data_IF_772825851548
#
_entry.id   IF_772825851548
#
_cell.length_a   1.000
_cell.length_b   1.000
_cell.length_c   1.000
_cell.angle_alpha   90.00
_cell.angle_beta   90.00
_cell.angle_gamma   90.00
#
_symmetry.space_group_name_H-M   'P 1'
#
loop_
_entity.id
_entity.type
_entity.pdbx_description
1 polymer ?
#
# COMPACT_ATOMS: atom_id res chain seq x y z
N UNK A 1 32.41 11.51 -10.13
CA UNK A 1 31.25 10.84 -10.85
C UNK A 1 30.15 10.37 -9.03
N UNK A 2 29.13 11.77 -8.81
CA UNK A 2 28.33 11.61 -7.70
C UNK A 2 26.96 11.62 -8.26
N UNK A 3 26.46 10.09 -8.56
CA UNK A 3 25.03 9.91 -8.68
C UNK A 3 24.24 10.50 -7.63
N UNK A 4 23.95 11.43 -7.35
CA UNK A 4 22.79 11.97 -6.27
C UNK A 4 21.60 12.14 -6.46
N UNK A 5 20.63 10.54 -6.90
CA UNK A 5 19.33 11.06 -7.28
C UNK A 5 18.73 9.71 -6.77
N UNK A 6 17.84 9.81 -5.27
CA UNK A 6 16.99 8.56 -4.68
C UNK A 6 15.88 9.77 -4.08
N UNK A 7 14.92 10.31 -5.02
CA UNK A 7 13.32 10.81 -4.85
C UNK A 7 12.78 9.40 -5.12
N UNK A 8 12.20 8.68 -3.65
CA UNK A 8 11.11 7.72 -4.07
C UNK A 8 9.24 8.88 -3.93
N UNK A 9 9.35 9.28 -5.12
CA UNK A 9 8.12 9.57 -5.17
C UNK A 9 6.88 8.10 -5.37
N UNK A 10 6.24 7.74 -3.93
CA UNK A 10 5.46 7.24 -3.78
C UNK A 10 3.85 8.04 -4.60
N UNK A 11 4.10 7.67 -5.49
CA UNK A 11 2.73 7.38 -6.83
C UNK A 11 1.81 6.50 -5.97
N UNK A 12 1.39 6.13 -5.57
CA UNK A 12 -0.30 5.28 -4.54
C UNK A 12 -1.28 5.68 -5.83
N UNK A 13 -1.15 4.60 -6.61
CA UNK A 13 -2.20 4.57 -7.56
C UNK A 13 -3.76 3.81 -6.67
N UNK A 14 -4.67 4.65 -6.57
CA UNK A 14 -5.74 3.34 -5.99
C UNK A 14 -6.94 3.14 -7.02
N UNK A 15 -6.77 1.90 -7.40
CA UNK A 15 -7.78 0.96 -8.31
C UNK A 15 -9.41 0.45 -7.42
N UNK A 16 -10.29 0.96 -7.78
CA UNK A 16 -11.30 0.69 -7.07
C UNK A 16 -11.76 -1.16 -7.90
N UNK A 17 -12.20 -2.08 -6.90
CA UNK A 17 -12.98 -2.99 -7.66
C UNK A 17 -14.26 -3.43 -6.92
N UNK A 18 -15.50 -3.86 -7.25
CA UNK A 18 -16.69 -3.62 -6.63
C UNK A 18 -16.78 -5.32 -6.87
N UNK A 19 -16.17 -5.89 -5.44
CA UNK A 19 -16.48 -7.44 -5.11
C UNK A 19 -16.75 -7.56 -3.68
N UNK A 20 -18.32 -8.59 -3.55
CA UNK A 20 -19.14 -8.81 -2.58
C UNK A 20 -18.40 -9.63 -1.52
N UNK A 21 -17.56 -10.36 -2.05
CA UNK A 21 -17.12 -11.85 -1.20
C UNK A 21 -15.42 -11.66 -1.03
N UNK A 22 -14.93 -11.42 -0.19
CA UNK A 22 -13.30 -11.45 0.19
C UNK A 22 -13.19 -12.40 1.00
N UNK A 23 -13.22 -13.74 1.25
CA UNK A 23 -12.87 -14.64 2.35
C UNK A 23 -11.34 -14.65 2.93
N UNK A 24 -11.34 -13.57 3.95
CA UNK A 24 -9.68 -13.44 4.86
C UNK A 24 -9.37 -14.46 5.30
N UNK A 25 -9.74 -15.69 4.99
CA UNK A 25 -8.99 -17.02 6.32
C UNK A 25 -7.88 -17.60 5.92
N UNK A 26 -7.13 -17.28 4.27
CA UNK A 26 -5.91 -17.82 4.32
C UNK A 26 -5.13 -16.23 3.84
N UNK A 27 -4.32 -15.84 4.66
CA UNK A 27 -3.30 -15.16 4.36
C UNK A 27 -2.02 -15.57 3.73
N UNK A 28 -1.90 -15.08 2.54
CA UNK A 28 -0.50 -15.58 2.33
C UNK A 28 0.88 -15.06 3.31
N UNK A 29 1.95 -15.97 3.26
CA UNK A 29 3.56 -15.71 4.11
C UNK A 29 3.39 -14.10 3.60
N UNK A 30 3.87 -13.62 2.51
CA UNK A 30 4.02 -11.85 2.46
C UNK A 30 3.46 -11.02 3.07
N UNK A 31 1.82 -11.30 3.74
CA UNK A 31 0.99 -10.72 4.40
C UNK A 31 1.44 -11.03 5.71
N UNK A 32 1.92 -11.80 6.40
CA UNK A 32 2.05 -12.20 7.13
C UNK A 32 3.04 -11.55 7.63
N UNK A 33 4.38 -11.48 6.78
CA UNK A 33 5.55 -11.01 7.09
C UNK A 33 5.38 -9.24 7.13
N UNK A 34 4.75 -8.69 6.92
CA UNK A 34 4.29 -7.21 6.13
C UNK A 34 3.39 -7.24 7.97
N UNK A 35 2.61 -7.90 8.19
CA UNK A 35 1.87 -7.77 9.78
C UNK A 35 2.53 -7.79 10.51
N UNK A 36 3.61 -8.75 11.04
CA UNK A 36 4.72 -8.70 11.74
C UNK A 36 5.58 -7.20 11.69
N UNK A 37 6.30 -6.73 10.68
CA UNK A 37 7.06 -5.86 10.56
C UNK A 37 6.38 -4.59 11.12
N UNK A 38 4.84 -4.49 10.89
CA UNK A 38 3.78 -3.49 11.49
C UNK A 38 3.72 -3.93 13.19
N UNK A 39 3.74 -4.58 13.81
CA UNK A 39 3.90 -5.12 15.14
C UNK A 39 5.18 -4.66 15.32
N UNK A 40 6.40 -4.80 14.72
CA UNK A 40 7.45 -4.75 15.34
C UNK A 40 7.90 -3.23 15.64
N UNK A 41 7.48 -2.20 14.64
CA UNK A 41 8.06 -0.99 14.58
C UNK A 41 6.79 -0.16 15.19
N UNK A 42 5.55 -0.70 15.48
CA UNK A 42 4.57 -0.19 16.85
C UNK A 42 5.66 -0.11 18.08
N UNK A 43 5.87 -1.42 18.56
CA UNK A 43 6.79 -1.43 19.85
C UNK A 43 8.19 -0.56 19.84
N UNK A 44 8.69 -0.15 18.96
CA UNK A 44 9.89 0.39 18.36
C UNK A 44 9.70 1.94 18.90
N UNK A 45 8.52 2.19 18.18
CA UNK A 45 7.99 3.29 18.46
C UNK A 45 7.55 3.62 19.58
N UNK A 46 7.10 2.95 20.53
CA UNK A 46 6.56 2.46 22.03
C UNK A 46 7.66 3.00 23.14
N UNK A 47 8.64 1.75 22.49
CA UNK A 47 10.21 1.73 23.46
C UNK A 47 10.96 3.49 23.48
N UNK A 48 10.94 3.98 22.24
CA UNK A 48 11.72 5.16 21.60
C UNK A 48 10.64 6.64 22.26
N UNK A 49 9.40 6.20 22.62
CA UNK A 49 8.63 7.25 22.82
C UNK A 49 9.47 7.41 24.67
N UNK A 50 9.53 5.72 24.85
CA UNK A 50 9.50 5.71 26.89
C UNK A 50 10.52 6.46 27.20
N UNK A 51 11.72 6.19 26.30
CA UNK A 51 12.96 6.67 26.29
C UNK A 51 13.25 7.87 26.45
N UNK A 52 12.80 8.94 25.10
CA UNK A 52 13.15 9.84 24.81
C UNK A 52 11.72 10.80 25.39
N UNK A 53 10.71 10.79 25.97
CA UNK A 53 10.04 11.52 26.39
C UNK A 53 9.37 12.64 25.14
N UNK A 54 9.79 13.15 24.46
CA UNK A 54 9.76 14.29 23.32
C UNK A 54 8.82 14.28 22.05
N UNK A 55 8.92 12.91 22.23
CA UNK A 55 7.80 12.65 20.46
C UNK A 55 6.34 12.54 21.34
N UNK A 56 5.74 12.43 19.97
CA UNK A 56 3.87 12.23 20.45
C UNK A 56 3.65 11.02 21.49
N UNK A 57 2.56 11.25 22.09
CA UNK A 57 1.91 10.17 22.79
C UNK A 57 1.59 8.90 22.27
N UNK A 58 2.70 8.00 22.06
CA UNK A 58 2.42 6.66 21.53
C UNK A 58 1.91 5.27 21.94
N UNK A 59 0.96 5.09 22.43
CA UNK A 59 0.45 3.63 23.24
C UNK A 59 0.82 2.68 22.60
N UNK A 60 1.45 1.19 23.23
CA UNK A 60 1.60 -0.22 22.64
C UNK A 60 0.26 -0.47 21.67
N UNK A 61 1.03 -1.11 20.86
CA UNK A 61 0.25 -1.74 19.80
C UNK A 61 -0.76 -2.62 20.39
N UNK A 62 -2.02 -2.51 19.61
CA UNK A 62 -3.43 -3.46 20.97
C UNK A 62 -3.58 -4.39 19.23
N UNK A 63 -3.72 -5.96 19.52
CA UNK A 63 -4.39 -6.36 19.00
C UNK A 63 -6.17 -6.96 18.38
N UNK A 64 -6.27 -6.58 16.94
CA UNK A 64 -7.82 -6.48 16.90
C UNK A 64 -8.25 -7.62 16.27
N UNK A 65 -9.62 -8.00 16.75
CA UNK A 65 -10.25 -9.36 16.20
C UNK A 65 -9.94 -9.76 14.91
N UNK A 66 -9.89 -10.56 14.28
CA UNK A 66 -9.27 -11.02 12.61
C UNK A 66 -11.10 -10.08 11.65
N UNK A 67 -11.81 -10.25 12.01
CA UNK A 67 -13.45 -9.96 11.12
C UNK A 67 -13.15 -8.31 11.44
N UNK A 68 -12.08 -7.45 12.25
CA UNK A 68 -12.35 -6.09 12.28
C UNK A 68 -10.98 -5.60 11.29
N UNK A 69 -10.18 -6.60 10.72
CA UNK A 69 -8.92 -6.22 9.89
C UNK A 69 -9.94 -5.76 9.01
N UNK A 70 -9.40 -4.66 8.32
CA UNK A 70 -10.44 -3.93 7.06
C UNK A 70 -9.30 -4.39 5.78
N UNK A 71 -7.77 -4.11 6.04
CA UNK A 71 -7.05 -4.26 4.98
C UNK A 71 -5.84 -5.23 5.27
N UNK A 72 -4.85 -5.55 3.93
CA UNK A 72 -4.13 -6.51 3.90
C UNK A 72 -2.88 -6.09 3.19
N UNK A 73 -1.70 -6.09 3.11
CA UNK A 73 -0.86 -5.83 2.17
C UNK A 73 -0.02 -6.88 1.97
N UNK A 74 0.74 -7.06 0.84
CA UNK A 74 1.03 -8.04 -0.06
C UNK A 74 2.70 -7.54 -0.25
N UNK A 75 3.55 -8.19 0.60
CA UNK A 75 5.21 -7.05 -0.14
C UNK A 75 5.78 -8.25 -1.01
N UNK A 76 5.94 -7.47 -2.18
CA UNK A 76 6.59 -7.97 -3.69
C UNK A 76 5.69 -8.30 -4.21
N UNK A 77 6.29 -9.12 -5.25
CA UNK A 77 5.48 -9.26 -6.98
C UNK A 77 4.69 -10.45 -6.34
N UNK A 78 4.95 -11.54 -5.57
CA UNK A 78 4.61 -12.84 -5.17
C UNK A 78 3.38 -12.70 -4.18
N UNK A 79 2.38 -13.81 -5.15
CA UNK A 79 0.98 -14.42 -4.45
C UNK A 79 -0.30 -13.40 -5.75
N UNK A 80 -0.07 -12.63 -6.23
CA UNK A 80 -1.03 -11.73 -7.48
C UNK A 80 -0.58 -11.58 -8.48
N UNK A 81 -1.14 -11.81 -9.06
CA UNK A 81 -0.93 -11.64 -10.72
C UNK A 81 -1.71 -10.23 -11.37
N UNK A 82 -0.82 -9.43 -12.27
CA UNK A 82 -1.94 -7.99 -12.62
C UNK A 82 -2.19 -8.17 -14.45
N UNK A 83 -3.25 -8.42 -14.63
CA UNK A 83 -3.07 -8.94 -16.34
C UNK A 83 -4.30 -7.36 -16.83
N UNK A 84 -3.64 -6.92 -17.60
CA UNK A 84 -4.66 -5.73 -17.85
C UNK A 84 -5.49 -4.98 -16.67
N UNK A 85 -6.58 -5.52 -16.53
CA UNK A 85 -7.76 -4.93 -15.86
C UNK A 85 -7.79 -5.76 -14.44
N UNK A 86 -7.66 -7.10 -14.46
CA UNK A 86 -7.68 -7.84 -13.56
C UNK A 86 -6.65 -8.09 -12.68
N UNK A 87 -6.87 -9.05 -11.49
CA UNK A 87 -5.67 -8.89 -10.32
C UNK A 87 -6.24 -10.40 -10.19
N UNK A 88 -5.18 -11.30 -10.40
CA UNK A 88 -5.59 -12.76 -10.01
C UNK A 88 -4.84 -12.82 -8.70
N UNK A 89 -5.79 -13.54 -7.52
CA UNK A 89 -5.22 -13.44 -6.38
C UNK A 89 -5.43 -14.66 -5.46
N UNK A 90 -4.86 -15.87 -5.83
CA UNK A 90 -4.95 -17.29 -4.84
C UNK A 90 -6.32 -17.96 -5.52
N UNK A 91 -6.29 -17.68 -7.11
CA UNK A 91 -7.59 -18.51 -7.76
C UNK A 91 -8.41 -17.56 -7.95
N UNK A 92 -8.68 -16.33 -7.43
CA UNK A 92 -9.68 -15.24 -7.14
C UNK A 92 -9.14 -14.31 -8.25
N UNK A 93 -9.95 -14.12 -9.02
CA UNK A 93 -10.16 -13.31 -10.49
C UNK A 93 -10.74 -12.03 -9.76
N UNK A 94 -10.28 -10.76 -9.20
CA UNK A 94 -11.11 -9.48 -9.36
C UNK A 94 -10.38 -8.10 -10.30
N UNK A 95 -11.84 -7.44 -11.15
CA UNK A 95 -11.46 -6.77 -12.18
C UNK A 95 -11.86 -5.28 -11.27
N UNK A 96 -10.73 -4.48 -11.84
CA UNK A 96 -10.58 -3.00 -11.35
C UNK A 96 -10.79 -2.44 -12.77
N UNK A 97 -11.46 -1.20 -12.20
CA UNK A 97 -11.05 0.22 -13.06
C UNK A 97 -9.82 0.62 -13.25
N UNK A 98 -9.28 0.48 -14.60
CA UNK A 98 -7.85 1.09 -14.84
C UNK A 98 -7.74 2.44 -15.58
N UNK A 99 -8.03 3.73 -14.83
CA UNK A 99 -8.18 4.90 -15.40
C UNK A 99 -6.72 5.17 -16.20
N UNK A 100 -5.32 4.31 -15.36
CA UNK A 100 -4.03 4.78 -15.85
C UNK A 100 -3.30 3.51 -16.40
N UNK A 101 -2.57 3.21 -17.65
CA UNK A 101 -2.04 2.56 -17.68
C UNK A 101 -0.21 2.45 -16.51
N UNK A 102 -0.55 0.92 -15.61
CA UNK A 102 0.91 0.90 -14.67
C UNK A 102 2.33 0.53 -15.46
N UNK A 103 2.59 2.18 -15.24
CA UNK A 103 4.15 1.85 -15.74
C UNK A 103 5.19 2.03 -14.17
N UNK A 104 6.18 0.95 -14.45
CA UNK A 104 7.35 0.96 -13.40
C UNK A 104 7.00 -0.06 -12.61
N UNK A 105 7.64 -0.12 -11.64
CA UNK A 105 7.96 -1.41 -10.67
C UNK A 105 7.15 -1.46 -9.39
N UNK A 106 6.17 -2.36 -9.72
CA UNK A 106 5.15 -2.97 -8.56
C UNK A 106 6.03 -2.75 -7.77
N UNK A 107 5.71 -2.37 -6.02
CA UNK A 107 6.19 -2.63 -4.84
C UNK A 107 5.22 -3.01 -3.85
N UNK A 108 4.76 -2.84 -3.02
CA UNK A 108 3.02 -3.92 -2.02
C UNK A 108 2.06 -3.03 -3.41
N UNK A 109 1.24 -4.14 -3.11
CA UNK A 109 -0.28 -4.06 -3.36
C UNK A 109 -0.80 -4.43 -1.96
N UNK A 110 -2.14 -3.60 -1.36
CA UNK A 110 -2.94 -3.54 -0.63
C UNK A 110 -3.96 -3.89 -0.91
N UNK A 111 -5.21 -4.61 -0.32
CA UNK A 111 -6.37 -4.57 -0.57
C UNK A 111 -7.14 -4.54 0.97
N UNK A 112 -8.07 -3.63 0.35
CA UNK A 112 -8.73 -2.57 1.78
C UNK A 112 -10.00 -2.91 1.20
N UNK A 113 -10.78 -3.14 2.32
CA UNK A 113 -12.87 -3.31 2.34
C UNK A 113 -12.74 -2.77 3.04
N UNK A 114 -14.07 -1.84 2.33
CA UNK A 114 -15.00 -0.60 3.04
C UNK A 114 -15.79 -1.24 4.05
N UNK A 115 -16.87 -0.56 4.83
CA UNK A 115 -17.90 -0.49 5.62
C UNK A 115 -18.91 -0.92 5.10
N UNK A 116 -19.12 -0.47 3.62
CA UNK A 116 -20.10 -1.34 2.59
C UNK A 116 -19.89 -2.69 2.12
N UNK A 117 -18.66 -3.17 2.13
CA UNK A 117 -18.22 -4.47 1.69
C UNK A 117 -17.25 -4.19 0.09
N UNK A 118 -17.23 -2.97 -0.28
CA UNK A 118 -16.59 -2.93 -1.60
C UNK A 118 -15.19 -3.36 -0.72
N UNK A 119 -14.44 -3.29 -2.49
CA UNK A 119 -12.54 -3.84 -2.16
C UNK A 119 -12.35 -3.09 -3.00
N UNK A 120 -11.08 -2.71 -2.49
CA UNK A 120 -9.69 -1.49 -3.17
C UNK A 120 -9.19 -2.19 -3.34
N UNK A 121 -8.21 -1.96 -4.13
CA UNK A 121 -6.53 -2.32 -4.43
C UNK A 121 -5.71 -1.14 -4.42
N UNK A 122 -5.00 -1.17 -3.15
CA UNK A 122 -3.90 0.03 -3.62
C UNK A 122 -2.57 -0.73 -4.40
N UNK A 123 -2.09 -0.20 -5.39
CA UNK A 123 -0.88 -0.55 -6.15
C UNK A 123 0.08 1.02 -5.88
N UNK A 124 1.41 0.63 -5.43
CA UNK A 124 2.55 1.32 -5.16
C UNK A 124 3.40 0.87 -6.26
N UNK A 125 3.90 2.25 -6.81
CA UNK A 125 4.64 2.16 -8.04
C UNK A 125 5.75 3.00 -8.09
N UNK A 126 7.29 2.20 -7.79
CA UNK A 126 8.34 2.94 -8.07
C UNK A 126 8.23 3.63 -9.47
N UNK A 127 8.22 4.89 -9.84
CA UNK A 127 8.24 5.32 -11.41
C UNK A 127 9.72 6.54 -10.93
N UNK A 128 10.19 6.79 -11.97
CA UNK A 128 11.08 7.98 -12.04
C UNK A 128 10.17 9.10 -12.67
N UNK A 129 10.46 10.31 -11.39
CA UNK A 129 9.71 11.12 -11.89
C UNK A 129 10.33 11.90 -13.47
N UNK A 130 9.38 11.64 -14.44
CA UNK A 130 9.24 12.48 -15.35
C UNK A 130 9.00 14.25 -14.54
N UNK A 131 10.42 14.66 -14.89
CA UNK A 131 10.17 16.31 -14.44
C UNK A 131 9.06 17.02 -15.26
N UNK A 132 7.95 16.92 -15.00
CA UNK A 132 6.98 18.01 -15.52
C UNK A 132 7.42 19.38 -15.52
N UNK A 133 7.98 19.87 -16.91
CA UNK A 133 7.66 21.62 -17.11
C UNK A 133 6.24 21.90 -16.37
N UNK A 134 6.55 22.12 -15.05
CA UNK A 134 5.37 23.23 -14.61
C UNK A 134 5.73 24.33 -15.05
N UNK A 135 4.52 25.13 -16.24
CA UNK A 135 5.64 26.53 -15.76
C UNK A 135 4.70 27.01 -14.50
N UNK A 136 5.97 27.76 -13.96
CA UNK A 136 6.02 28.62 -13.41
C UNK A 136 5.24 29.67 -13.78
N UNK A 137 3.48 29.90 -12.60
CA UNK A 137 2.95 31.03 -13.48
C UNK A 137 3.30 32.61 -13.28
N UNK A 138 4.08 33.21 -13.97
CA UNK A 138 4.55 34.39 -14.07
C UNK A 138 3.28 34.65 -14.91
N UNK A 139 2.64 35.46 -14.02
CA UNK A 139 1.72 36.38 -15.20
C UNK A 139 2.60 37.35 -15.86
N UNK A 140 2.42 36.92 -17.09
CA UNK A 140 2.70 38.25 -18.16
C UNK A 140 1.87 39.49 -17.96
N UNK A 141 2.16 40.69 -17.51
CA UNK A 141 1.40 42.07 -17.15
C UNK A 141 1.69 42.74 -18.41
#
# INVERSE_FOLDING_TARGET
MNNKIKYKSNNNIVYSCKYHQYNGKNIGSQAIQNITQRIENGYQRFFDYLKNRKKEKVSPPNFKKVKRYKSFTLKGKVGYKIENNTISLKGYRYKFWLSRVIEGQIKPVTFKRDSLGDVYICISLEQEEKKSNRSTGNSVG
#
